data_IF_916459695515
#
_entry.id   IF_916459695515
#
_cell.length_a   1.000
_cell.length_b   1.000
_cell.length_c   1.000
_cell.angle_alpha   90.00
_cell.angle_beta   90.00
_cell.angle_gamma   90.00
#
_symmetry.space_group_name_H-M   'P 1'
#
loop_
_entity.id
_entity.type
_entity.pdbx_description
1 polymer ?
#
# COMPACT_ATOMS: atom_id res chain seq x y z
N UNK A 1 8.72 -9.89 -10.15
CA UNK A 1 8.26 -10.05 -8.88
C UNK A 1 7.95 -9.28 -8.24
N UNK A 2 8.43 -8.05 -8.29
CA UNK A 2 8.34 -6.60 -7.83
C UNK A 2 8.42 -5.60 -8.58
N UNK A 3 7.75 -4.09 -8.11
CA UNK A 3 7.50 -3.36 -8.81
C UNK A 3 7.96 -2.02 -7.77
N UNK A 4 9.01 -1.03 -8.28
CA UNK A 4 9.29 0.40 -7.76
C UNK A 4 8.92 1.09 -8.64
N UNK A 5 8.12 2.64 -7.57
CA UNK A 5 8.02 3.42 -8.95
C UNK A 5 8.76 4.82 -8.01
N UNK A 6 8.97 5.69 -8.87
CA UNK A 6 9.22 7.00 -8.64
C UNK A 6 8.95 7.91 -9.25
N UNK A 7 8.11 9.04 -8.69
CA UNK A 7 7.44 10.58 -9.36
C UNK A 7 6.55 11.01 -8.59
N UNK A 8 6.18 11.76 -9.86
CA UNK A 8 4.47 12.12 -9.43
C UNK A 8 3.42 11.66 -10.52
N UNK A 9 3.02 10.58 -10.62
CA UNK A 9 2.08 9.98 -11.23
C UNK A 9 1.13 9.40 -10.90
N UNK A 10 -0.10 8.40 -11.51
CA UNK A 10 -0.97 7.61 -11.12
C UNK A 10 -0.47 6.42 -11.89
N UNK A 11 -0.28 5.07 -11.54
CA UNK A 11 -0.01 4.04 -11.20
C UNK A 11 -1.31 3.25 -11.07
N UNK A 12 -1.83 2.12 -12.18
CA UNK A 12 -2.37 1.25 -12.37
C UNK A 12 -2.00 -0.24 -12.58
N UNK A 13 -2.36 -0.40 -11.51
CA UNK A 13 -2.11 -2.15 -11.30
C UNK A 13 -2.76 -2.95 -12.09
N UNK A 14 -3.19 -3.94 -13.31
CA UNK A 14 -4.10 -4.82 -14.08
C UNK A 14 -4.08 -6.24 -13.68
N UNK A 15 -4.50 -6.97 -14.09
CA UNK A 15 -4.08 -8.19 -14.30
C UNK A 15 -3.83 -8.44 -15.90
N UNK A 16 -3.03 -9.12 -15.39
CA UNK A 16 -2.79 -9.59 -17.28
C UNK A 16 -1.47 -10.44 -17.39
N UNK A 17 -1.19 -10.49 -19.13
CA UNK A 17 0.54 -11.07 -19.20
C UNK A 17 0.72 -10.03 -18.74
N UNK A 18 2.41 -10.30 -18.36
CA UNK A 18 3.62 -9.60 -17.79
C UNK A 18 4.05 -8.95 -19.05
N UNK A 19 4.97 -7.99 -19.15
CA UNK A 19 6.05 -7.65 -20.19
C UNK A 19 5.79 -6.07 -21.08
N UNK A 20 4.50 -5.76 -21.33
CA UNK A 20 4.62 -4.57 -21.75
C UNK A 20 3.19 -3.51 -21.43
N UNK A 21 4.01 -2.28 -20.89
CA UNK A 21 3.43 -1.01 -19.78
C UNK A 21 2.29 -0.11 -20.95
N UNK A 22 1.03 0.25 -20.55
CA UNK A 22 0.51 1.48 -21.62
C UNK A 22 0.50 2.19 -20.72
N UNK A 23 1.10 3.23 -21.40
CA UNK A 23 1.04 4.82 -21.09
C UNK A 23 -0.26 5.53 -21.03
N UNK A 24 -0.64 6.26 -20.46
CA UNK A 24 -1.95 7.63 -21.03
C UNK A 24 -1.00 8.54 -20.43
N UNK A 25 -1.00 9.37 -21.00
CA UNK A 25 -0.69 10.99 -21.14
C UNK A 25 -0.37 11.74 -22.50
N UNK A 26 0.75 13.01 -22.21
CA UNK A 26 0.61 13.65 -23.32
C UNK A 26 2.12 12.74 -24.02
N UNK A 27 2.38 12.81 -25.07
CA UNK A 27 3.43 12.26 -26.37
C UNK A 27 4.54 13.04 -25.17
N UNK A 28 4.83 14.28 -24.79
CA UNK A 28 6.08 14.73 -24.31
C UNK A 28 6.58 14.24 -23.13
N UNK A 29 5.98 13.51 -22.30
CA UNK A 29 6.16 13.04 -21.31
C UNK A 29 7.20 11.95 -21.39
N UNK A 30 7.21 10.78 -22.40
CA UNK A 30 7.46 9.55 -23.28
C UNK A 30 9.48 9.71 -22.81
N UNK A 31 9.90 10.56 -23.22
CA UNK A 31 11.22 10.76 -22.90
C UNK A 31 12.15 10.64 -21.72
N UNK A 32 11.22 11.15 -20.78
CA UNK A 32 11.49 11.46 -19.21
C UNK A 32 10.85 10.27 -18.74
N UNK A 33 10.12 9.34 -18.84
CA UNK A 33 9.20 7.99 -18.31
C UNK A 33 10.57 6.49 -18.81
N UNK A 34 11.40 6.60 -17.62
CA UNK A 34 12.07 5.62 -17.64
C UNK A 34 11.84 4.17 -16.78
N UNK A 35 11.96 2.80 -17.65
CA UNK A 35 11.66 1.89 -17.13
C UNK A 35 13.07 0.95 -17.21
N UNK A 36 13.40 -0.02 -16.57
CA UNK A 36 14.21 -0.87 -16.35
C UNK A 36 13.85 -2.02 -15.86
N UNK A 37 14.13 -3.55 -16.04
CA UNK A 37 14.20 -4.66 -15.27
C UNK A 37 15.40 -5.03 -14.86
N UNK A 38 15.53 -5.40 -13.38
CA UNK A 38 16.48 -5.48 -13.09
C UNK A 38 16.67 -6.52 -11.58
N UNK A 39 17.39 -7.76 -11.98
CA UNK A 39 16.79 -8.85 -10.77
C UNK A 39 15.49 -9.28 -10.43
N UNK A 40 14.29 -9.12 -11.34
CA UNK A 40 13.21 -9.18 -10.68
C UNK A 40 12.38 -8.45 -11.00
N UNK A 41 12.99 -7.05 -10.54
CA UNK A 41 12.13 -5.78 -10.01
C UNK A 41 12.43 -4.97 -11.86
N UNK A 42 10.88 -4.10 -11.65
CA UNK A 42 10.98 -3.16 -12.57
C UNK A 42 10.95 -2.00 -12.07
N UNK A 43 11.12 -1.43 -12.79
CA UNK A 43 11.56 0.04 -12.31
C UNK A 43 10.96 0.93 -13.22
N UNK A 44 10.10 2.13 -12.50
CA UNK A 44 9.43 3.04 -13.29
C UNK A 44 9.81 4.19 -13.07
N UNK A 45 10.41 5.23 -13.34
CA UNK A 45 10.31 6.07 -12.75
C UNK A 45 10.30 7.71 -14.05
N UNK A 46 10.24 8.70 -13.48
CA UNK A 46 9.98 9.86 -14.28
C UNK A 46 11.06 10.53 -13.48
N UNK A 47 11.90 11.45 -15.01
CA UNK A 47 13.31 12.14 -14.46
C UNK A 47 12.55 14.06 -13.88
N UNK A 48 12.95 13.98 -12.78
CA UNK A 48 12.35 15.25 -12.13
C UNK A 48 13.23 16.35 -12.44
N UNK A 49 13.70 17.03 -14.09
CA UNK A 49 13.83 17.64 -14.07
C UNK A 49 12.63 17.93 -15.79
N UNK A 50 11.68 17.05 -15.51
CA UNK A 50 10.41 17.39 -16.27
C UNK A 50 9.55 17.52 -15.53
N UNK A 51 8.61 18.48 -15.64
CA UNK A 51 7.47 19.13 -14.60
C UNK A 51 6.19 18.83 -15.78
N UNK A 52 5.31 17.47 -15.02
CA UNK A 52 4.28 17.29 -15.78
C UNK A 52 3.08 18.09 -15.25
N UNK A 53 2.72 18.80 -16.47
CA UNK A 53 2.05 19.34 -17.17
C UNK A 53 0.42 19.15 -17.11
N UNK A 54 0.18 17.89 -17.18
CA UNK A 54 -1.04 17.24 -17.06
C UNK A 54 -1.23 15.61 -16.52
N UNK A 55 -2.01 15.26 -15.84
CA UNK A 55 -1.69 13.92 -15.11
C UNK A 55 -1.46 12.76 -16.31
N UNK A 56 0.00 11.99 -15.82
CA UNK A 56 0.57 10.51 -16.08
C UNK A 56 -0.26 9.57 -15.59
N UNK A 57 -0.75 8.33 -16.28
CA UNK A 57 -1.23 7.24 -15.71
C UNK A 57 -0.03 6.02 -16.55
N UNK A 58 0.39 5.07 -15.51
CA UNK A 58 1.26 4.23 -15.95
C UNK A 58 0.37 2.95 -15.80
N UNK A 59 0.17 1.88 -16.85
CA UNK A 59 -0.54 0.83 -16.18
C UNK A 59 0.45 -0.48 -16.32
N UNK A 60 0.35 -1.59 -15.30
CA UNK A 60 1.62 -1.96 -15.12
C UNK A 60 0.53 -3.56 -15.19
N UNK A 61 0.41 -4.16 -16.50
CA UNK A 61 -0.12 -5.92 -16.00
C UNK A 61 0.87 -6.49 -15.25
N UNK A 62 -0.33 -7.44 -14.15
CA UNK A 62 0.87 -8.12 -12.97
C UNK A 62 0.19 -9.54 -13.23
N UNK A 63 0.81 -10.65 -12.36
CA UNK A 63 0.12 -11.56 -12.27
C UNK A 63 0.94 -11.77 -10.43
N UNK A 64 0.01 -13.50 -10.30
CA UNK A 64 -0.03 -14.25 -9.15
C UNK A 64 1.60 -14.30 -8.54
N UNK A 65 2.40 -14.06 -9.77
CA UNK A 65 3.87 -13.59 -8.79
C UNK A 65 4.35 -12.55 -7.78
N UNK A 66 3.38 -11.37 -8.16
CA UNK A 66 3.59 -10.38 -7.47
C UNK A 66 4.01 -10.26 -5.96
N UNK A 67 5.34 -10.09 -5.41
CA UNK A 67 5.38 -10.35 -4.18
C UNK A 67 5.51 -8.38 -3.54
N UNK A 68 6.05 -7.59 -4.25
CA UNK A 68 6.85 -6.41 -3.55
C UNK A 68 5.81 -5.19 -4.39
N UNK A 69 5.59 -4.40 -3.84
CA UNK A 69 5.31 -2.62 -4.50
C UNK A 69 5.58 -1.89 -3.52
N UNK A 70 6.58 -0.93 -4.12
CA UNK A 70 7.34 0.28 -3.81
C UNK A 70 6.99 1.58 -4.51
N UNK A 71 6.51 2.62 -3.73
CA UNK A 71 5.96 3.36 -4.12
C UNK A 71 6.52 4.71 -4.05
N UNK A 72 7.81 5.67 -4.31
CA UNK A 72 8.41 6.77 -4.01
C UNK A 72 7.83 8.11 -4.48
N UNK A 73 8.27 9.35 -3.43
CA UNK A 73 7.85 10.65 -3.91
C UNK A 73 6.12 10.90 -4.05
N UNK A 74 4.94 10.93 -5.10
CA UNK A 74 3.80 11.55 -5.17
C UNK A 74 3.13 10.63 -6.09
N UNK A 75 3.31 9.14 -6.06
CA UNK A 75 2.74 8.50 -6.75
C UNK A 75 1.77 7.71 -6.17
N UNK A 76 0.08 8.01 -6.86
CA UNK A 76 -1.04 7.11 -6.59
C UNK A 76 -1.11 6.01 -6.63
N UNK A 77 -1.46 4.80 -6.28
CA UNK A 77 -1.19 3.66 -6.57
C UNK A 77 -2.86 2.82 -6.79
N UNK A 78 -3.10 2.50 -7.89
CA UNK A 78 -4.41 1.81 -7.69
C UNK A 78 -4.77 0.54 -8.43
N UNK A 79 -5.69 -0.09 -8.23
CA UNK A 79 -5.66 -1.50 -8.53
C UNK A 79 -6.82 -1.65 -9.59
N UNK A 80 -6.81 -2.28 -10.82
CA UNK A 80 -7.98 -2.05 -11.60
C UNK A 80 -8.52 -4.20 -12.02
N UNK A 81 -9.28 -3.88 -10.64
CA UNK A 81 -10.07 -5.61 -10.27
C UNK A 81 -9.07 -5.76 -9.09
N UNK A 82 -9.23 -6.96 -8.59
CA UNK A 82 -8.69 -7.75 -7.79
C UNK A 82 -7.44 -8.41 -7.73
N UNK A 83 -6.80 -7.55 -7.27
CA UNK A 83 -5.16 -8.81 -6.98
C UNK A 83 -5.25 -9.92 -6.18
N UNK A 84 -5.05 -11.07 -6.91
CA UNK A 84 -4.82 -12.37 -6.16
C UNK A 84 -3.59 -12.69 -6.20
N UNK A 85 -3.18 -12.81 -4.84
CA UNK A 85 -1.84 -13.14 -4.61
C UNK A 85 -1.09 -13.62 -3.42
N UNK A 86 0.15 -14.37 -3.10
CA UNK A 86 0.45 -15.07 -2.05
C UNK A 86 0.38 -14.71 -0.86
N UNK A 87 1.89 -14.05 -1.26
CA UNK A 87 2.13 -12.94 -0.30
C UNK A 87 2.80 -11.48 -1.22
N UNK A 88 2.02 -10.39 -0.26
CA UNK A 88 2.44 -9.39 -0.90
C UNK A 88 2.94 -8.06 0.25
N UNK A 89 4.12 -7.29 -0.38
CA UNK A 89 4.41 -6.12 0.35
C UNK A 89 3.83 -4.89 -0.09
N UNK A 90 2.88 -3.71 0.57
CA UNK A 90 3.11 -2.28 -0.38
C UNK A 90 3.61 -1.74 0.30
N UNK A 91 4.66 -1.02 -0.15
CA UNK A 91 5.07 0.47 0.48
C UNK A 91 4.93 1.51 -0.02
N UNK A 92 4.55 2.29 1.12
CA UNK A 92 4.51 4.16 0.49
C UNK A 92 5.76 4.92 1.03
N UNK A 93 6.64 5.41 0.61
CA UNK A 93 7.95 5.96 0.84
C UNK A 93 7.26 7.31 0.38
N UNK A 94 6.75 8.16 0.68
CA UNK A 94 6.20 9.51 0.14
C UNK A 94 4.88 10.18 0.92
N UNK A 95 4.26 10.68 0.11
CA UNK A 95 2.75 11.52 0.03
C UNK A 95 1.32 11.21 -1.37
N UNK A 96 2.04 10.12 -1.71
CA UNK A 96 1.15 9.50 -2.87
C UNK A 96 0.30 8.17 -1.98
N UNK A 97 -0.96 8.31 -2.46
CA UNK A 97 -1.82 7.06 -2.24
C UNK A 97 -2.02 5.48 -2.98
N UNK A 98 -2.67 5.12 -1.80
CA UNK A 98 -2.50 3.42 -2.60
C UNK A 98 -4.06 3.33 -2.26
N UNK A 99 -4.84 2.82 -3.40
CA UNK A 99 -6.21 2.53 -3.21
C UNK A 99 -6.23 0.92 -4.21
N UNK A 100 -6.42 -0.53 -3.28
CA UNK A 100 -6.35 -1.64 -3.58
C UNK A 100 -7.55 -2.49 -3.22
N UNK A 101 -7.46 -3.44 -3.98
CA UNK A 101 -9.10 -4.74 -3.59
C UNK A 101 -7.23 -6.02 -4.20
N UNK A 102 -7.20 -6.71 -2.82
CA UNK A 102 -6.58 -7.58 -2.52
C UNK A 102 -6.77 -9.13 -1.82
N UNK A 103 -6.70 -10.12 -2.38
CA UNK A 103 -7.21 -11.53 -1.74
C UNK A 103 -5.55 -11.89 -1.41
N UNK A 104 -4.94 -12.40 -0.16
CA UNK A 104 -4.07 -12.82 0.12
C UNK A 104 -3.67 -13.70 1.21
N UNK A 105 -2.40 -14.65 0.68
CA UNK A 105 -1.93 -15.34 2.54
C UNK A 105 -1.63 -13.97 3.32
N UNK A 106 -0.52 -13.48 2.81
CA UNK A 106 -0.24 -12.45 3.98
C UNK A 106 -0.24 -11.22 3.11
N UNK A 107 -0.40 -9.91 4.00
CA UNK A 107 -0.23 -9.08 3.29
C UNK A 107 0.58 -7.81 4.24
N UNK A 108 1.45 -7.45 3.53
CA UNK A 108 2.43 -6.35 4.50
C UNK A 108 2.32 -4.73 4.06
N UNK A 109 1.88 -4.01 5.28
CA UNK A 109 1.48 -2.66 4.60
C UNK A 109 2.15 -1.83 5.25
N UNK A 110 2.96 -0.81 4.66
CA UNK A 110 4.02 0.18 5.54
C UNK A 110 4.11 1.65 4.84
N UNK A 111 3.60 2.81 5.48
CA UNK A 111 3.37 4.24 5.24
C UNK A 111 4.41 4.49 6.01
N UNK A 112 5.93 5.34 4.77
CA UNK A 112 6.32 6.17 5.76
C UNK A 112 6.59 7.00 5.23
N UNK A 113 5.70 7.88 4.92
CA UNK A 113 5.77 9.19 4.47
C UNK A 113 4.20 10.12 4.79
N UNK A 114 3.70 10.46 3.84
CA UNK A 114 1.84 11.27 4.20
C UNK A 114 1.44 10.83 3.50
N UNK A 115 1.28 9.85 2.92
CA UNK A 115 0.35 9.23 1.70
C UNK A 115 -0.88 8.65 2.66
N UNK A 116 -2.23 8.01 2.20
CA UNK A 116 -2.80 7.36 2.92
C UNK A 116 -3.30 6.02 2.25
N UNK A 117 -3.49 4.84 2.68
CA UNK A 117 -3.13 3.62 2.09
C UNK A 117 -5.27 3.53 2.24
N UNK A 118 -5.82 2.63 1.53
CA UNK A 118 -7.04 2.19 1.05
C UNK A 118 -6.82 0.82 0.51
N UNK A 119 -7.34 -0.29 1.63
CA UNK A 119 -7.29 -2.03 0.68
C UNK A 119 -9.07 -2.35 1.51
N UNK A 120 -9.02 -2.79 0.16
CA UNK A 120 -10.42 -3.93 0.53
C UNK A 120 -10.01 -5.26 0.04
N UNK A 121 -11.14 -6.18 0.67
CA UNK A 121 -10.68 -8.14 0.34
C UNK A 121 -10.40 -8.46 1.51
N UNK A 122 -9.48 -9.63 1.44
CA UNK A 122 -9.16 -10.45 2.51
C UNK A 122 -8.05 -10.91 2.71
N UNK A 123 -7.18 -11.49 3.54
CA UNK A 123 -5.76 -11.77 3.90
C UNK A 123 -5.79 -12.61 5.69
N UNK A 124 -5.08 -13.38 5.45
CA UNK A 124 -5.16 -14.97 6.47
C UNK A 124 -4.02 -13.68 7.45
N UNK A 125 -3.30 -13.68 7.05
CA UNK A 125 -2.33 -12.00 7.92
C UNK A 125 -1.85 -10.76 7.37
N UNK A 126 -2.28 -10.51 8.02
CA UNK A 126 -1.99 -8.35 7.93
C UNK A 126 -0.83 -8.08 8.85
N UNK A 127 0.23 -7.26 8.26
CA UNK A 127 1.18 -6.59 8.98
C UNK A 127 0.66 -5.30 8.44
N UNK A 128 0.76 -4.54 9.41
CA UNK A 128 0.09 -2.86 8.46
C UNK A 128 0.60 -1.98 9.86
N UNK A 129 2.32 -1.06 9.44
CA UNK A 129 2.72 0.13 9.82
C UNK A 129 2.80 1.49 9.39
N UNK A 130 2.48 1.97 10.37
CA UNK A 130 2.68 3.36 10.15
C UNK A 130 3.93 3.99 10.63
N UNK A 131 4.95 4.65 10.29
CA UNK A 131 6.27 5.19 10.19
C UNK A 131 6.39 6.79 10.27
N UNK A 132 5.17 7.52 9.46
CA UNK A 132 4.82 8.92 9.38
C UNK A 132 3.89 9.10 9.82
N UNK A 133 3.02 9.97 8.98
CA UNK A 133 1.64 10.91 9.47
C UNK A 133 0.70 10.33 8.58
N UNK A 134 0.83 9.86 7.72
CA UNK A 134 -0.37 8.88 6.57
C UNK A 134 -1.19 7.78 7.76
N UNK A 135 -2.59 7.69 7.33
CA UNK A 135 -3.50 6.40 7.62
C UNK A 135 -3.69 5.37 6.86
N UNK A 136 -4.23 4.58 7.69
CA UNK A 136 -4.51 3.12 6.67
C UNK A 136 -5.56 2.63 6.64
N UNK A 137 -6.02 2.49 6.08
CA UNK A 137 -7.75 2.34 6.31
C UNK A 137 -8.16 0.47 5.66
N UNK A 138 -8.25 -0.51 6.80
CA UNK A 138 -8.27 -1.64 5.90
C UNK A 138 -9.48 -2.21 6.72
N UNK A 139 -11.00 -1.75 6.99
CA UNK A 139 -12.55 -1.81 7.74
C UNK A 139 -12.88 -2.70 6.37
N UNK A 140 -12.36 -2.65 5.44
CA UNK A 140 -13.27 -3.36 4.32
C UNK A 140 -11.92 -4.30 3.99
N UNK A 141 -10.85 -4.80 4.48
CA UNK A 141 -10.12 -5.94 4.34
C UNK A 141 -10.56 -7.04 5.49
N UNK A 142 -10.71 -7.88 5.42
CA UNK A 142 -11.25 -9.20 6.37
C UNK A 142 -9.54 -10.14 6.47
N UNK A 143 -9.17 -9.43 7.67
CA UNK A 143 -7.88 -10.41 8.10
C UNK A 143 -8.48 -11.58 9.45
N UNK A 144 -7.22 -12.60 9.24
CA UNK A 144 -7.84 -13.79 10.42
C UNK A 144 -6.93 -13.22 11.41
N UNK A 145 -5.39 -12.62 11.59
CA UNK A 145 -4.51 -12.12 12.35
C UNK A 145 -3.87 -11.06 12.14
N UNK A 146 -3.48 -10.54 12.26
CA UNK A 146 -2.93 -8.86 12.45
C UNK A 146 -2.22 -8.42 13.39
N UNK A 147 -0.73 -7.60 12.90
CA UNK A 147 -0.06 -6.99 13.54
C UNK A 147 -0.28 -5.16 13.10
N UNK A 148 -0.56 -4.06 14.03
CA UNK A 148 -1.00 -3.14 13.85
C UNK A 148 0.25 -2.40 14.90
N UNK A 149 1.17 -1.63 14.13
CA UNK A 149 2.42 -0.46 14.74
C UNK A 149 1.95 0.69 14.33
N UNK A 150 1.69 1.92 15.14
CA UNK A 150 1.90 3.12 14.58
C UNK A 150 3.47 3.65 15.56
N UNK A 151 4.30 3.87 14.66
CA UNK A 151 5.70 4.65 15.21
C UNK A 151 5.68 6.04 14.30
N UNK A 152 4.43 6.64 14.08
CA UNK A 152 4.18 8.16 13.57
C UNK A 152 3.29 8.95 14.44
N UNK A 153 2.42 9.07 13.90
CA UNK A 153 1.20 10.14 13.98
C UNK A 153 -0.54 9.54 13.12
N UNK A 154 0.17 8.74 12.39
CA UNK A 154 -1.24 8.69 11.73
C UNK A 154 -2.20 7.18 12.28
N UNK A 155 -3.16 7.00 11.84
CA UNK A 155 -4.06 6.09 12.10
C UNK A 155 -4.19 4.70 11.49
N UNK A 156 -4.57 3.67 12.02
CA UNK A 156 -4.90 2.47 11.60
C UNK A 156 -6.36 1.75 11.60
N UNK A 157 -7.16 1.70 11.28
CA UNK A 157 -8.50 1.25 10.81
C UNK A 157 -8.49 -0.38 10.11
N UNK A 158 -8.63 -1.32 11.09
CA UNK A 158 -8.73 -2.79 10.37
C UNK A 158 -9.82 -3.54 10.89
N UNK A 159 -10.53 -4.70 9.98
CA UNK A 159 -10.79 -5.55 10.44
C UNK A 159 -10.51 -7.09 10.65
N UNK A 160 -10.22 -7.40 12.13
CA UNK A 160 -9.76 -9.00 12.24
C UNK A 160 -10.87 -9.39 12.62
N UNK A 161 -10.61 -10.99 12.56
CA UNK A 161 -11.70 -11.89 13.45
C UNK A 161 -10.78 -12.44 14.21
N UNK A 162 -9.73 -13.12 14.16
CA UNK A 162 -9.25 -14.23 15.31
C UNK A 162 -8.31 -13.65 16.21
N UNK A 163 -6.74 -12.84 15.57
CA UNK A 163 -6.02 -12.42 16.61
C UNK A 163 -5.60 -10.99 16.11
N UNK A 164 -5.25 -9.84 17.26
CA UNK A 164 -4.91 -8.82 17.14
C UNK A 164 -4.07 -8.63 18.08
N UNK A 165 -2.61 -7.70 17.16
CA UNK A 165 -1.15 -7.27 18.48
C UNK A 165 -1.23 -6.10 17.90
N UNK A 166 -1.78 -4.84 19.12
CA UNK A 166 -1.88 -3.31 18.27
C UNK A 166 -0.91 -2.96 19.01
N UNK A 167 -0.04 -2.23 18.37
CA UNK A 167 0.89 -0.92 19.48
C UNK A 167 1.05 0.27 19.04
N UNK A 168 1.00 1.23 19.80
CA UNK A 168 1.08 2.74 19.59
C UNK A 168 2.48 3.01 20.25
N UNK A 169 3.72 3.50 19.12
CA UNK A 169 5.04 4.23 20.06
C UNK A 169 5.30 5.71 19.30
N UNK A 170 3.94 6.54 19.43
CA UNK A 170 3.87 7.61 18.94
C UNK A 170 2.36 8.58 19.17
N UNK A 171 1.53 9.36 18.27
CA UNK A 171 0.30 9.97 18.42
C UNK A 171 -0.41 9.42 17.17
N UNK A 172 -0.96 8.67 17.75
CA UNK A 172 -2.44 7.95 16.86
C UNK A 172 -3.55 7.53 17.02
N UNK A 173 -3.91 6.97 16.60
CA UNK A 173 -5.39 5.68 16.66
C UNK A 173 -5.25 4.42 16.03
N UNK A 174 -5.55 3.84 16.94
CA UNK A 174 -5.53 1.82 15.93
C UNK A 174 -7.23 1.41 16.71
N UNK A 175 -7.84 1.31 15.26
CA UNK A 175 -9.61 0.88 15.42
C UNK A 175 -9.62 -0.67 15.37
N UNK A 176 -9.80 -1.38 15.65
CA UNK A 176 -10.09 -2.66 15.03
C UNK A 176 -11.50 -3.25 15.47
N UNK A 177 -11.69 -3.54 14.20
CA UNK A 177 -13.50 -3.98 13.91
C UNK A 177 -13.22 -5.68 14.14
N UNK A 178 -14.18 -6.39 14.27
CA UNK A 178 -14.41 -7.47 14.10
C UNK A 178 -14.43 -8.47 15.33
N UNK A 179 -14.01 -7.88 16.43
CA UNK A 179 -14.57 -8.56 18.07
C UNK A 179 -13.43 -9.55 17.81
N UNK A 180 -12.05 -9.72 17.50
CA UNK A 180 -10.80 -10.81 17.97
C UNK A 180 -10.95 -11.26 19.16
N UNK A 181 -11.28 -12.67 19.23
CA UNK A 181 -10.82 -13.07 20.67
C UNK A 181 -9.83 -13.11 21.33
N UNK A 182 -8.29 -12.62 20.67
CA UNK A 182 -7.11 -12.75 21.16
C UNK A 182 -7.07 -11.28 20.86
N UNK A 183 -6.75 -10.24 21.33
CA UNK A 183 -6.42 -9.04 21.56
C UNK A 183 -5.32 -8.38 22.42
N UNK A 184 -4.03 -8.05 22.05
CA UNK A 184 -3.19 -8.04 22.47
C UNK A 184 -2.71 -6.22 22.14
N UNK A 185 -2.47 -4.93 23.39
CA UNK A 185 -2.23 -3.97 23.14
C UNK A 185 -1.03 -3.60 24.02
N UNK A 186 -0.86 -2.59 23.22
CA UNK A 186 0.42 -1.41 24.16
C UNK A 186 0.74 -0.23 23.48
N UNK A 187 0.79 0.60 24.30
CA UNK A 187 0.67 2.12 24.26
C UNK A 187 1.66 2.76 24.84
N UNK A 188 2.63 3.43 24.38
CA UNK A 188 3.88 4.03 24.45
C UNK A 188 4.10 5.72 23.94
N UNK A 189 3.37 6.11 24.25
CA UNK A 189 2.79 7.22 23.51
C UNK A 189 1.31 8.64 24.06
N UNK A 190 1.00 9.16 23.09
CA UNK A 190 -0.12 10.02 22.91
C UNK A 190 -1.06 8.66 22.01
N UNK A 191 -1.75 7.95 22.36
CA UNK A 191 -3.01 7.09 21.65
C UNK A 191 -4.05 6.54 22.16
N UNK A 192 -4.87 5.91 21.20
CA UNK A 192 -5.77 4.73 21.59
C UNK A 192 -5.98 3.85 20.68
N UNK A 193 -5.69 2.91 21.21
CA UNK A 193 -6.54 1.30 20.58
C UNK A 193 -7.75 1.15 21.08
N UNK A 194 -9.26 0.28 20.36
CA UNK A 194 -9.90 0.80 20.34
C UNK A 194 -10.62 -0.46 19.58
N UNK A 195 -11.56 -1.25 20.12
CA UNK A 195 -12.59 -2.21 19.51
C UNK A 195 -13.51 -1.78 18.95
N UNK A 196 -14.35 -1.64 17.72
CA UNK A 196 -15.31 -1.30 17.30
C UNK A 196 -16.21 -2.27 17.06
N UNK A 197 -17.18 -2.52 17.12
CA UNK A 197 -18.58 -3.46 17.08
C UNK A 197 -19.22 -3.27 16.03
#
# INVERSE_FOLDING_TARGET
ESVEVSGAYHLVLTEGEVGTLKVKGQKEVLPYLKTSVSNKVLYVSIDNKYKLKTSLTVYIPINTSLKKIVAKGAVDVSTQGKLKVGELQLKIEGSGDLDATVEATALDVQVAGAGDVDITGTAERLNAVVKGAGDIDLKNLIAKKATLRIAGAGNISAHVTEEVDASIAGAGGITVKGNPPVFKKSVKGIGRIKIEE
#
